data_IF_018034194839
#
_entry.id   IF_018034194839
#
_cell.length_a   1.000
_cell.length_b   1.000
_cell.length_c   1.000
_cell.angle_alpha   90.00
_cell.angle_beta   90.00
_cell.angle_gamma   90.00
#
_symmetry.space_group_name_H-M   'P 1'
#
loop_
_entity.id
_entity.type
_entity.pdbx_description
1 polymer ?
#
# COMPACT_ATOMS: atom_id res chain seq x y z
N UNK A 1 -28.13 -1.84 -5.69
CA UNK A 1 -28.80 -1.99 -4.37
C UNK A 1 -28.53 -3.40 -3.77
N UNK A 2 -29.21 -3.40 -2.75
CA UNK A 2 -28.98 -5.06 -1.92
C UNK A 2 -29.01 -5.89 -3.05
N UNK A 3 -28.06 -7.36 -2.93
CA UNK A 3 -27.93 -8.30 -3.89
C UNK A 3 -27.23 -8.14 -5.57
N UNK A 4 -26.72 -7.15 -5.60
CA UNK A 4 -25.87 -6.76 -6.71
C UNK A 4 -24.64 -7.19 -7.42
N UNK A 5 -24.60 -8.24 -7.87
CA UNK A 5 -23.41 -8.44 -8.12
C UNK A 5 -22.63 -8.52 -9.47
N UNK A 6 -21.68 -7.86 -9.65
CA UNK A 6 -20.95 -7.60 -10.88
C UNK A 6 -20.99 -8.90 -11.78
N UNK A 7 -21.49 -8.98 -12.77
CA UNK A 7 -21.61 -10.49 -13.89
C UNK A 7 -20.03 -10.58 -14.10
N UNK A 8 -19.75 -12.04 -14.57
CA UNK A 8 -18.49 -12.53 -14.59
C UNK A 8 -18.13 -12.53 -15.93
N UNK A 9 -19.13 -12.02 -16.93
CA UNK A 9 -18.36 -11.84 -18.48
C UNK A 9 -18.16 -10.54 -19.02
N UNK A 10 -18.61 -9.32 -18.77
CA UNK A 10 -17.49 -8.03 -18.72
C UNK A 10 -15.84 -7.91 -17.83
N UNK A 11 -16.04 -8.83 -16.84
CA UNK A 11 -14.58 -8.56 -15.89
C UNK A 11 -14.22 -9.60 -16.51
N UNK A 12 -14.72 -10.57 -17.03
CA UNK A 12 -13.64 -11.72 -17.67
C UNK A 12 -12.67 -11.39 -18.90
N UNK A 13 -13.39 -10.39 -20.21
CA UNK A 13 -12.98 -9.31 -21.22
C UNK A 13 -12.57 -8.29 -20.65
N UNK A 14 -12.39 -7.56 -19.60
CA UNK A 14 -11.72 -6.61 -18.91
C UNK A 14 -10.37 -7.40 -18.56
N UNK A 15 -10.26 -8.26 -17.99
CA UNK A 15 -8.91 -9.15 -17.49
C UNK A 15 -8.52 -9.90 -18.77
N UNK A 16 -9.00 -10.20 -20.09
CA UNK A 16 -8.24 -10.89 -21.20
C UNK A 16 -7.90 -10.05 -21.74
N UNK A 17 -8.12 -8.56 -21.81
CA UNK A 17 -7.96 -7.53 -22.73
C UNK A 17 -6.68 -6.76 -21.96
N UNK A 18 -6.56 -6.59 -21.03
CA UNK A 18 -5.39 -6.85 -19.52
C UNK A 18 -4.21 -7.35 -20.05
N UNK A 19 -4.47 -8.53 -20.07
CA UNK A 19 -3.54 -9.57 -20.11
C UNK A 19 -2.98 -9.68 -21.51
N UNK A 20 -3.91 -9.71 -22.28
CA UNK A 20 -3.58 -9.32 -24.05
C UNK A 20 -1.99 -8.27 -24.16
N UNK A 21 -2.10 -6.64 -23.63
CA UNK A 21 -1.08 -6.20 -23.84
C UNK A 21 0.13 -6.53 -22.99
N UNK A 22 0.11 -7.75 -21.68
CA UNK A 22 1.06 -8.04 -21.41
C UNK A 22 2.25 -8.69 -21.74
N UNK A 23 3.53 -8.62 -21.91
CA UNK A 23 4.78 -9.24 -22.79
C UNK A 23 4.74 -10.92 -22.17
N UNK A 24 5.27 -10.66 -20.75
CA UNK A 24 5.59 -11.68 -19.75
C UNK A 24 4.54 -12.40 -18.83
N UNK A 25 3.41 -12.96 -19.71
CA UNK A 25 1.89 -13.65 -18.91
C UNK A 25 2.42 -14.64 -18.05
N UNK A 26 3.32 -14.99 -17.54
CA UNK A 26 4.25 -15.77 -16.31
C UNK A 26 4.40 -15.06 -15.09
N UNK A 27 4.76 -13.49 -15.68
CA UNK A 27 5.09 -13.31 -14.13
C UNK A 27 3.87 -11.87 -13.85
N UNK A 28 2.54 -12.50 -14.64
CA UNK A 28 1.17 -11.54 -13.78
C UNK A 28 1.00 -12.27 -12.48
N UNK A 29 0.14 -10.92 -11.74
CA UNK A 29 -0.22 -10.73 -10.49
C UNK A 29 -1.90 -10.24 -11.13
N UNK A 30 -2.81 -11.11 -10.19
CA UNK A 30 -3.86 -10.73 -10.60
C UNK A 30 -4.96 -10.45 -9.25
N UNK A 31 -4.94 -9.50 -8.82
CA UNK A 31 -5.78 -9.11 -7.23
C UNK A 31 -7.23 -8.70 -7.69
N UNK A 32 -7.95 -9.70 -6.43
CA UNK A 32 -9.26 -8.91 -6.34
C UNK A 32 -9.75 -8.62 -4.93
N UNK A 33 -9.94 -7.38 -5.00
CA UNK A 33 -10.06 -6.73 -3.23
C UNK A 33 -11.45 -7.32 -2.26
N UNK A 34 -10.91 -7.90 -1.09
CA UNK A 34 -11.87 -8.25 -0.32
C UNK A 34 -12.05 -8.15 1.21
N UNK A 35 -12.50 -7.80 1.76
CA UNK A 35 -12.72 -7.54 2.95
C UNK A 35 -11.59 -8.63 3.80
N UNK A 36 -12.38 -9.91 3.74
CA UNK A 36 -11.84 -11.08 4.00
C UNK A 36 -10.58 -11.84 3.24
N UNK A 37 -10.01 -11.45 2.80
CA UNK A 37 -8.95 -11.55 1.53
C UNK A 37 -7.83 -11.12 2.87
N UNK A 38 -6.66 -11.94 2.33
CA UNK A 38 -5.09 -11.65 3.13
C UNK A 38 -5.03 -10.16 3.47
N UNK A 39 -4.71 -9.88 4.55
CA UNK A 39 -4.35 -8.49 4.78
C UNK A 39 -2.96 -8.21 4.00
N UNK A 40 -3.18 -6.77 3.18
CA UNK A 40 -1.66 -6.30 2.58
C UNK A 40 -0.96 -5.82 3.46
N UNK A 41 0.34 -5.70 3.23
CA UNK A 41 1.32 -5.61 3.91
C UNK A 41 2.78 -4.80 3.18
N UNK A 42 3.01 -4.08 3.63
CA UNK A 42 4.83 -3.33 3.43
C UNK A 42 5.76 -5.10 2.82
N UNK A 43 5.47 -5.56 3.17
CA UNK A 43 6.16 -7.50 3.07
C UNK A 43 5.50 -7.94 1.89
N UNK A 44 4.46 -7.79 1.40
CA UNK A 44 3.63 -8.73 0.55
C UNK A 44 3.85 -7.66 -0.47
N UNK A 45 4.19 -6.29 -0.44
CA UNK A 45 4.49 -5.42 -1.33
C UNK A 45 6.06 -5.82 -1.81
N UNK A 46 6.66 -5.75 -1.37
CA UNK A 46 8.37 -5.62 -1.70
C UNK A 46 8.48 -7.24 -2.35
N UNK A 47 7.55 -8.33 -1.72
CA UNK A 47 7.58 -9.46 -2.34
C UNK A 47 6.86 -9.68 -3.55
N UNK A 48 5.90 -8.77 -3.99
CA UNK A 48 5.18 -8.88 -5.35
C UNK A 48 5.77 -8.32 -6.17
N UNK A 49 6.57 -7.10 -5.95
CA UNK A 49 7.40 -5.94 -6.67
C UNK A 49 8.52 -7.18 -7.06
N UNK A 50 8.96 -7.81 -6.21
CA UNK A 50 10.52 -8.49 -6.93
C UNK A 50 10.03 -9.99 -7.96
N UNK A 51 8.58 -10.48 -7.36
CA UNK A 51 8.51 -11.72 -8.36
C UNK A 51 7.35 -11.58 -9.56
N UNK A 52 6.69 -10.41 -9.60
CA UNK A 52 5.43 -9.75 -10.88
C UNK A 52 6.43 -8.45 -11.46
N UNK A 53 6.16 -8.58 -12.99
CA UNK A 53 6.43 -7.34 -13.82
C UNK A 53 5.21 -6.79 -13.77
N UNK A 54 4.37 -7.35 -13.95
CA UNK A 54 2.78 -6.55 -14.15
C UNK A 54 1.42 -7.19 -13.02
N UNK A 55 0.60 -6.40 -12.59
CA UNK A 55 -0.29 -6.51 -11.51
C UNK A 55 -1.81 -6.05 -11.92
N UNK A 56 -2.65 -6.64 -12.46
CA UNK A 56 -4.01 -6.81 -12.64
C UNK A 56 -4.43 -6.09 -11.47
N UNK A 57 -4.98 -5.37 -10.77
CA UNK A 57 -6.25 -4.97 -9.82
C UNK A 57 -7.55 -4.82 -10.45
N UNK A 58 -8.78 -5.50 -9.50
CA UNK A 58 -9.87 -5.78 -10.01
C UNK A 58 -10.34 -5.34 -8.62
N UNK A 59 -10.72 -3.84 -9.77
CA UNK A 59 -11.52 -2.90 -8.43
C UNK A 59 -13.40 -3.07 -8.55
N UNK A 60 -13.85 -4.10 -8.00
CA UNK A 60 -15.58 -4.42 -7.84
C UNK A 60 -16.01 -3.05 -7.19
N UNK A 61 -17.30 -3.28 -7.46
CA UNK A 61 -18.44 -2.42 -6.58
C UNK A 61 -19.68 -3.62 -5.88
N UNK A 62 -20.31 -3.08 -5.95
CA UNK A 62 -21.82 -2.97 -5.08
C UNK A 62 -21.38 -4.68 -3.76
N UNK A 63 -21.68 -5.86 -3.81
CA UNK A 63 -21.78 -6.65 -2.92
C UNK A 63 -20.33 -7.94 -3.91
N UNK A 64 -19.72 -7.54 -4.79
CA UNK A 64 -18.65 -8.44 -4.98
C UNK A 64 -18.70 -8.49 -6.76
N UNK A 65 -17.89 -9.60 -7.04
CA UNK A 65 -17.64 -10.10 -8.63
C UNK A 65 -18.11 -11.43 -8.48
N UNK A 66 -18.93 -12.04 -9.27
CA UNK A 66 -19.55 -12.95 -9.60
C UNK A 66 -17.85 -14.08 -9.17
N UNK A 67 -17.81 -14.81 -8.25
CA UNK A 67 -16.87 -16.02 -7.84
C UNK A 67 -16.12 -16.73 -8.87
N UNK A 68 -16.99 -16.74 -10.23
CA UNK A 68 -16.31 -17.93 -11.22
C UNK A 68 -14.93 -16.99 -11.90
N UNK A 69 -14.78 -15.18 -11.44
CA UNK A 69 -13.64 -14.68 -12.50
C UNK A 69 -12.64 -15.09 -11.76
N UNK A 70 -12.71 -14.99 -10.11
CA UNK A 70 -11.47 -14.96 -9.43
C UNK A 70 -11.28 -16.44 -9.57
N UNK A 71 -11.68 -17.44 -9.86
CA UNK A 71 -11.35 -19.57 -10.03
C UNK A 71 -10.84 -19.36 -11.64
N UNK A 72 -11.33 -18.84 -12.36
CA UNK A 72 -10.65 -18.63 -13.72
C UNK A 72 -9.37 -18.66 -13.87
N UNK A 73 -9.04 -16.88 -12.62
CA UNK A 73 -7.88 -16.24 -13.50
C UNK A 73 -6.98 -16.40 -12.07
N UNK A 74 -7.43 -17.57 -11.24
CA UNK A 74 -6.48 -17.54 -10.01
C UNK A 74 -5.84 -16.47 -9.11
N UNK A 75 -7.43 -15.33 -9.29
CA UNK A 75 -7.05 -13.83 -8.32
C UNK A 75 -6.85 -14.28 -6.87
N UNK A 76 -6.06 -13.58 -6.52
CA UNK A 76 -6.05 -13.58 -5.12
C UNK A 76 -6.38 -12.71 -4.65
N UNK A 77 -7.26 -12.60 -3.30
CA UNK A 77 -7.77 -11.79 -2.36
C UNK A 77 -7.27 -11.17 -1.24
N UNK A 78 -7.34 -9.86 -1.67
CA UNK A 78 -6.42 -9.22 -0.87
C UNK A 78 -6.95 -8.18 -0.02
N UNK A 79 -7.08 -7.58 1.03
CA UNK A 79 -7.89 -6.57 2.05
C UNK A 79 -6.59 -5.33 2.68
N UNK A 80 -6.99 -4.40 2.67
CA UNK A 80 -6.27 -3.34 2.94
C UNK A 80 -6.42 -2.76 4.53
N UNK A 81 -7.58 -3.39 4.86
CA UNK A 81 -7.72 -3.12 6.52
C UNK A 81 -9.13 -3.76 6.62
N UNK A 82 -9.02 -4.02 7.96
CA UNK A 82 -10.74 -4.72 8.79
C UNK A 82 -11.99 -3.48 8.46
N UNK A 83 -12.28 -2.59 7.30
CA UNK A 83 -13.46 -2.41 7.17
C UNK A 83 -13.76 -2.37 5.60
N UNK A 84 -15.34 -2.13 5.54
CA UNK A 84 -15.60 -2.36 3.98
C UNK A 84 -15.79 -0.72 3.42
N UNK A 85 -15.48 -1.21 2.04
CA UNK A 85 -14.99 0.38 1.64
C UNK A 85 -16.44 0.20 0.30
N UNK A 86 -17.18 1.08 -0.22
CA UNK A 86 -17.83 1.61 -1.69
C UNK A 86 -17.37 0.98 -2.74
N UNK A 87 -15.95 0.61 -2.93
CA UNK A 87 -15.70 -0.35 -4.18
C UNK A 87 -14.11 -0.41 -3.84
N UNK A 88 -13.01 -1.27 -4.93
CA UNK A 88 -12.20 -1.55 -4.78
C UNK A 88 -11.19 -0.43 -5.91
N UNK A 89 -11.46 1.12 -5.91
CA UNK A 89 -10.82 1.42 -6.37
C UNK A 89 -9.99 2.33 -5.37
N UNK A 90 -10.48 2.57 -4.20
CA UNK A 90 -9.32 2.89 -3.00
C UNK A 90 -8.46 2.27 -2.88
N UNK A 91 -8.31 1.05 -2.72
CA UNK A 91 -7.62 -0.40 -1.75
C UNK A 91 -6.92 -0.54 -3.27
N UNK A 92 -6.88 -0.05 -4.54
CA UNK A 92 -6.25 -0.07 -5.61
C UNK A 92 -4.79 0.83 -5.76
N UNK A 93 -5.69 2.17 -5.29
CA UNK A 93 -4.42 3.26 -4.76
C UNK A 93 -3.44 3.00 -4.00
N UNK A 94 -4.15 2.41 -2.95
CA UNK A 94 -3.48 2.06 -1.80
C UNK A 94 -2.61 0.89 -2.45
N UNK A 95 -2.73 -0.08 -2.86
CA UNK A 95 -1.52 -1.05 -3.43
C UNK A 95 -0.47 -0.67 -4.18
N UNK A 96 -0.85 0.16 -5.41
CA UNK A 96 -0.01 1.30 -6.07
C UNK A 96 0.74 2.08 -5.57
N UNK A 97 0.43 3.03 -4.66
CA UNK A 97 1.68 3.89 -4.17
C UNK A 97 2.12 2.83 -3.37
N UNK A 98 1.95 2.01 -2.20
CA UNK A 98 2.61 1.23 -1.34
C UNK A 98 3.83 0.35 -2.38
N UNK A 99 3.58 -0.13 -3.45
CA UNK A 99 4.33 -1.11 -4.25
C UNK A 99 5.16 -0.36 -5.12
N UNK A 100 4.79 0.64 -6.06
CA UNK A 100 5.47 1.96 -6.29
C UNK A 100 6.48 2.46 -5.50
N UNK A 101 6.53 2.57 -4.34
CA UNK A 101 7.59 3.24 -2.91
C UNK A 101 9.02 1.57 -3.30
N UNK A 102 8.39 0.81 -3.55
CA UNK A 102 9.52 -0.54 -3.47
C UNK A 102 9.92 -0.63 -4.75
N UNK A 103 10.05 0.10 -5.80
CA UNK A 103 10.54 0.15 -7.18
C UNK A 103 11.42 0.95 -7.10
N UNK A 104 12.66 0.81 -7.17
CA UNK A 104 14.19 1.55 -7.57
C UNK A 104 14.18 2.45 -8.60
N UNK A 105 14.44 3.68 -8.03
CA UNK A 105 14.43 4.74 -8.99
C UNK A 105 12.68 5.57 -9.29
N UNK A 106 11.40 5.23 -8.64
CA UNK A 106 10.34 5.61 -8.25
C UNK A 106 10.27 6.88 -7.56
N UNK A 107 11.18 6.87 -6.19
CA UNK A 107 11.24 7.69 -4.94
C UNK A 107 12.49 7.78 -4.87
N UNK A 108 12.98 8.70 -5.46
CA UNK A 108 14.50 9.08 -5.42
C UNK A 108 15.83 8.17 -5.17
N UNK A 109 16.39 8.60 -3.75
CA UNK A 109 16.85 7.35 -3.08
C UNK A 109 16.39 6.11 -2.72
N UNK A 110 16.66 5.50 -2.92
CA UNK A 110 15.69 3.77 -2.16
C UNK A 110 16.33 4.02 -0.57
N UNK A 111 17.16 4.30 -0.14
CA UNK A 111 18.18 4.28 1.37
C UNK A 111 16.80 5.55 1.95
N UNK A 112 16.22 6.23 1.28
CA UNK A 112 15.55 7.35 1.80
C UNK A 112 14.18 6.75 1.93
N UNK A 113 13.54 5.41 2.08
CA UNK A 113 12.64 4.88 2.37
C UNK A 113 12.24 4.61 3.80
N UNK A 114 11.34 5.08 4.38
CA UNK A 114 10.71 5.49 5.77
C UNK A 114 10.98 3.59 6.33
N UNK A 115 10.67 2.94 5.95
CA UNK A 115 10.45 1.44 6.02
C UNK A 115 11.93 0.84 6.23
N UNK A 116 13.01 1.55 5.98
CA UNK A 116 14.75 1.18 6.23
C UNK A 116 15.35 1.88 7.34
N UNK A 117 13.92 2.67 7.71
CA UNK A 117 15.01 3.68 9.26
C UNK A 117 14.59 3.17 10.33
N UNK A 118 14.96 3.86 11.36
CA UNK A 118 14.52 3.52 12.81
C UNK A 118 14.08 5.05 12.74
N UNK A 119 12.13 5.05 12.62
CA UNK A 119 11.29 5.95 12.44
C UNK A 119 10.98 6.21 14.07
N UNK A 120 10.67 7.18 14.67
CA UNK A 120 9.91 7.74 15.77
C UNK A 120 8.60 8.23 14.69
N UNK A 121 7.79 7.88 15.40
CA UNK A 121 5.83 7.93 15.61
C UNK A 121 6.59 9.57 15.56
N UNK A 122 7.25 10.80 16.20
CA UNK A 122 6.95 12.20 16.91
C UNK A 122 7.94 12.47 15.73
N UNK A 123 8.10 13.63 14.66
CA UNK A 123 8.75 14.90 14.24
C UNK A 123 8.82 16.25 14.27
N UNK A 124 9.60 16.79 14.11
CA UNK A 124 10.03 18.09 14.28
C UNK A 124 10.73 18.63 13.61
N UNK A 125 10.35 19.75 13.45
CA UNK A 125 11.06 20.85 12.77
C UNK A 125 11.61 22.36 12.64
N UNK A 126 12.40 23.33 12.60
CA UNK A 126 12.48 24.45 12.84
C UNK A 126 11.73 25.28 12.93
N UNK A 127 11.07 26.19 14.56
CA UNK A 127 11.85 27.11 14.98
C UNK A 127 12.35 25.59 16.14
N UNK A 128 13.62 25.47 16.72
CA UNK A 128 13.59 24.65 18.37
C UNK A 128 12.28 25.23 19.19
N UNK A 129 11.86 26.10 19.25
CA UNK A 129 10.59 26.39 20.09
C UNK A 129 9.39 27.24 19.35
N UNK A 130 8.61 26.78 19.62
CA UNK A 130 7.08 27.11 18.64
C UNK A 130 6.47 27.79 20.43
N UNK A 131 6.30 28.95 19.54
CA UNK A 131 5.15 29.73 20.87
C UNK A 131 3.37 29.62 20.34
N UNK A 132 2.72 29.13 20.99
CA UNK A 132 1.00 29.02 20.26
C UNK A 132 0.36 29.46 21.66
N UNK A 133 -0.25 30.30 21.50
CA UNK A 133 -1.60 30.85 22.32
C UNK A 133 -0.89 30.70 23.90
N UNK A 134 0.39 31.45 24.02
CA UNK A 134 1.19 31.73 25.13
C UNK A 134 1.43 30.93 26.00
N UNK A 135 1.83 29.26 25.14
CA UNK A 135 1.82 28.50 25.36
C UNK A 135 3.89 27.99 24.98
N UNK A 136 4.41 27.60 25.76
CA UNK A 136 6.20 27.04 24.77
C UNK A 136 5.98 25.67 24.51
N UNK A 137 6.36 25.00 23.39
CA UNK A 137 6.43 23.65 22.80
C UNK A 137 7.82 23.62 21.99
N UNK A 138 8.61 22.90 22.81
CA UNK A 138 10.12 23.03 22.77
C UNK A 138 10.27 21.36 21.75
N UNK A 139 10.97 21.27 20.76
CA UNK A 139 12.05 20.40 20.56
C UNK A 139 12.70 19.76 21.77
N UNK A 140 12.80 18.03 21.97
CA UNK A 140 13.54 17.18 22.52
C UNK A 140 14.93 17.71 22.59
N UNK A 141 15.64 18.00 23.76
CA UNK A 141 17.03 18.16 23.57
C UNK A 141 17.97 17.14 22.98
N UNK A 142 17.25 15.90 23.15
CA UNK A 142 18.15 14.52 22.85
C UNK A 142 18.67 15.26 21.00
N UNK A 143 17.46 15.34 20.41
CA UNK A 143 17.58 15.62 18.65
C UNK A 143 18.07 16.88 18.66
N UNK A 144 18.72 17.64 19.65
CA UNK A 144 19.64 18.77 19.05
C UNK A 144 20.84 18.43 19.20
N UNK A 145 20.91 17.23 20.17
CA UNK A 145 22.54 17.50 20.68
C UNK A 145 23.66 16.90 20.14
N UNK A 146 23.09 16.33 18.52
CA UNK A 146 24.07 16.05 17.23
C UNK A 146 24.67 14.50 17.78
N UNK A 147 24.44 13.92 18.99
CA UNK A 147 24.68 12.48 19.25
C UNK A 147 23.52 11.49 18.37
N UNK A 148 23.93 10.94 17.42
CA UNK A 148 23.36 9.78 16.71
C UNK A 148 22.54 8.54 17.03
N UNK A 149 24.05 8.37 18.48
CA UNK A 149 23.52 7.00 18.79
C UNK A 149 22.26 7.23 20.16
N UNK A 150 22.47 8.40 20.66
CA UNK A 150 21.37 8.91 21.55
C UNK A 150 19.92 9.00 20.94
N UNK A 151 20.20 9.94 19.64
CA UNK A 151 18.94 10.08 18.72
C UNK A 151 18.07 8.99 18.46
N UNK A 152 19.11 8.19 18.07
CA UNK A 152 18.55 6.57 17.38
C UNK A 152 17.99 6.02 18.72
N UNK A 153 18.17 5.46 19.67
CA UNK A 153 17.79 5.54 20.93
C UNK A 153 16.29 6.09 21.44
N UNK A 154 16.20 7.35 21.58
CA UNK A 154 15.44 8.02 21.23
C UNK A 154 13.92 8.03 19.96
N UNK A 155 14.21 7.56 19.49
CA UNK A 155 13.39 7.16 18.30
C UNK A 155 12.90 5.87 18.49
N UNK A 156 13.93 5.10 18.77
CA UNK A 156 13.35 3.48 18.90
C UNK A 156 12.12 3.40 20.34
N UNK A 157 12.58 4.09 21.12
CA UNK A 157 11.66 4.30 22.48
C UNK A 157 10.68 4.99 22.45
N UNK A 158 9.98 5.22 21.17
CA UNK A 158 8.75 6.17 20.40
C UNK A 158 7.92 5.34 19.98
#
# INVERSE_FOLDING_TARGET
GPGMVMRAEPVLKAIEKAISKIKDKKKVKIINFSPSGKKFTTEYAKNSVKKYTDIILISGRYEGIDARVKKIFKAEDISVGDYVLTGGELPAMILIDCMSRQIKGVLGKFESLEEERVSSSEFYTRPEKLVYKGKSYKVPKVLLSGNHKLIEEWKKGK
#
